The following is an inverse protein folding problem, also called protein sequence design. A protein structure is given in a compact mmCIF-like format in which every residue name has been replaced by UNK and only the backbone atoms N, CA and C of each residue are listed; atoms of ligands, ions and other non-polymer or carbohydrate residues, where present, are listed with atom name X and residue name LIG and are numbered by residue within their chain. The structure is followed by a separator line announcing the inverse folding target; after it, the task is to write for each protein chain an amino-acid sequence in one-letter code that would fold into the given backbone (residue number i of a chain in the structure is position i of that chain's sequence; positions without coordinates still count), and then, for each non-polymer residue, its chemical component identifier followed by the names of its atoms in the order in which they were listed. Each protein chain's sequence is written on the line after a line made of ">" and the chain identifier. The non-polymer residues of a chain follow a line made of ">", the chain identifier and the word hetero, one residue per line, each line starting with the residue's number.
data_IF_207613179360
#
_entry.id   IF_207613179360
#
_cell.length_a   1.000
_cell.length_b   1.000
_cell.length_c   1.000
_cell.angle_alpha   90.00
_cell.angle_beta   90.00
_cell.angle_gamma   90.00
#
_symmetry.space_group_name_H-M   'P 1'
#
loop_
_entity.id
_entity.type
_entity.pdbx_description
1 polymer ?
#
# COMPACT_ATOMS: atom_id res chain seq x y z
N UNK A 1 -4.84 -0.03 -2.08
CA UNK A 1 -3.43 -0.67 -1.98
C UNK A 1 -3.60 -2.27 -1.82
N UNK A 2 -2.80 -3.10 -2.42
CA UNK A 2 -2.17 -4.38 -1.93
C UNK A 2 -1.01 -4.80 -1.93
N UNK A 3 -0.20 -5.53 -0.84
CA UNK A 3 1.01 -6.09 -0.64
C UNK A 3 0.94 -7.77 -0.82
N UNK A 4 2.02 -7.56 -1.92
CA UNK A 4 1.80 -8.75 -1.84
C UNK A 4 3.38 -9.49 -1.56
N UNK A 5 3.25 -10.90 -0.63
CA UNK A 5 4.44 -11.22 0.00
C UNK A 5 4.34 -13.01 -0.67
N UNK A 6 5.25 -13.67 -0.23
CA UNK A 6 5.25 -15.05 -0.10
C UNK A 6 5.17 -15.77 0.90
N UNK A 7 4.69 -17.10 0.89
CA UNK A 7 4.41 -17.94 1.93
C UNK A 7 5.97 -19.01 2.09
N UNK A 8 5.64 -19.88 2.69
CA UNK A 8 6.76 -21.24 3.28
C UNK A 8 7.08 -22.02 2.25
N UNK A 9 5.56 -22.32 1.50
CA UNK A 9 6.05 -23.06 0.05
C UNK A 9 5.74 -22.07 -1.11
N UNK A 10 6.82 -21.07 -0.93
CA UNK A 10 7.37 -20.31 -2.24
C UNK A 10 5.77 -19.65 -2.94
N UNK A 11 4.43 -20.02 -2.10
CA UNK A 11 3.34 -19.01 -3.13
C UNK A 11 3.27 -18.00 -2.61
N UNK A 12 2.70 -17.07 -4.04
CA UNK A 12 2.92 -15.54 -4.00
C UNK A 12 0.93 -15.37 -3.56
N UNK A 13 1.22 -14.33 -2.41
CA UNK A 13 -0.21 -14.21 -2.23
C UNK A 13 -0.15 -12.71 -1.92
N UNK A 14 -1.57 -12.42 -2.00
CA UNK A 14 -1.78 -10.17 -1.75
C UNK A 14 -2.87 -10.29 -0.57
N UNK A 15 -2.50 -9.40 -0.04
CA UNK A 15 -2.98 -8.82 1.29
C UNK A 15 -3.64 -7.61 0.94
N UNK A 16 -4.68 -7.20 1.01
CA UNK A 16 -5.52 -5.60 0.86
C UNK A 16 -5.00 -4.83 1.81
N UNK A 17 -4.17 -3.73 1.87
CA UNK A 17 -4.22 -2.72 2.90
C UNK A 17 -4.75 -1.58 3.00
N UNK A 18 -5.60 -0.68 3.48
CA UNK A 18 -6.10 0.27 3.36
C UNK A 18 -4.77 1.59 4.05
N UNK A 19 -4.23 0.96 4.95
CA UNK A 19 -3.85 2.26 6.01
C UNK A 19 -1.99 2.11 5.92
N UNK A 20 -1.45 1.98 4.55
CA UNK A 20 0.06 2.56 4.35
C UNK A 20 -0.09 3.82 4.04
N UNK A 21 1.00 3.59 4.77
CA UNK A 21 1.79 5.54 4.61
C UNK A 21 3.27 5.81 4.04
N UNK A 22 3.39 6.23 3.38
CA UNK A 22 4.74 6.83 2.93
C UNK A 22 5.95 8.10 3.32
N UNK A 23 6.67 7.34 4.00
CA UNK A 23 8.00 8.63 4.59
C UNK A 23 8.74 9.40 3.64
N UNK A 24 9.41 10.24 3.76
CA UNK A 24 10.34 10.62 2.93
C UNK A 24 11.72 10.48 2.48
N UNK A 25 11.92 9.35 2.97
CA UNK A 25 13.07 8.43 3.48
C UNK A 25 13.09 6.55 3.05
N UNK A 26 12.40 6.82 1.87
CA UNK A 26 11.97 5.56 1.30
C UNK A 26 11.52 4.32 2.80
N UNK A 27 11.35 4.85 3.38
CA UNK A 27 10.37 3.89 4.60
C UNK A 27 8.72 4.12 4.30
N UNK A 28 8.22 3.70 4.92
CA UNK A 28 6.78 3.57 5.33
C UNK A 28 6.50 2.47 6.26
N UNK A 29 4.88 2.25 6.68
CA UNK A 29 4.22 1.55 8.04
C UNK A 29 2.88 1.69 7.54
N UNK A 30 2.52 0.46 7.74
CA UNK A 30 0.39 0.44 7.89
C UNK A 30 0.57 0.19 9.15
N UNK A 31 -0.84 0.14 9.56
CA UNK A 31 -1.49 -0.68 10.67
C UNK A 31 -1.59 -2.01 10.75
N UNK A 32 -1.35 -2.84 11.56
CA UNK A 32 -1.14 -4.48 11.38
C UNK A 32 -2.36 -4.86 12.84
N UNK A 33 -3.50 -4.85 12.70
CA UNK A 33 -4.51 -5.56 12.98
C UNK A 33 -4.81 -6.68 13.30
N UNK A 34 -5.24 -6.73 11.80
CA UNK A 34 -6.05 -7.79 11.08
C UNK A 34 -5.36 -9.11 9.92
N UNK A 35 -4.19 -8.02 9.21
CA UNK A 35 -3.86 -9.32 8.25
C UNK A 35 -2.93 -10.18 9.28
N UNK A 36 -2.81 -11.41 8.71
CA UNK A 36 -2.21 -12.28 9.40
C UNK A 36 -1.40 -13.29 8.27
N UNK A 37 -1.60 -13.11 6.90
CA UNK A 37 -0.37 -13.76 6.28
C UNK A 37 0.44 -12.85 6.75
N UNK A 38 0.47 -11.28 6.09
CA UNK A 38 1.74 -10.89 6.25
C UNK A 38 3.14 -10.94 7.10
N UNK A 39 2.35 -10.99 8.36
CA UNK A 39 3.06 -11.22 9.76
C UNK A 39 3.89 -13.39 9.86
N UNK A 40 2.56 -13.72 8.92
CA UNK A 40 3.47 -15.38 9.10
C UNK A 40 4.21 -15.54 7.90
N UNK A 41 3.81 -14.71 7.20
CA UNK A 41 5.52 -15.02 5.78
C UNK A 41 6.34 -13.93 5.74
N UNK A 42 6.60 -13.16 6.56
CA UNK A 42 7.83 -12.29 7.26
C UNK A 42 8.22 -13.07 8.09
N UNK A 43 8.14 -14.15 8.75
CA UNK A 43 9.15 -14.88 9.75
C UNK A 43 10.03 -16.00 8.61
N UNK A 44 9.54 -15.99 7.36
CA UNK A 44 10.59 -16.72 6.31
C UNK A 44 11.43 -15.76 4.99
N UNK A 45 10.09 -14.97 4.91
CA UNK A 45 10.48 -13.85 3.69
C UNK A 45 10.00 -12.68 4.06
N UNK A 46 10.55 -12.08 4.18
CA UNK A 46 10.76 -10.30 4.47
C UNK A 46 9.88 -9.55 3.04
N UNK A 47 10.83 -10.38 2.28
CA UNK A 47 10.67 -9.04 0.82
C UNK A 47 9.05 -9.21 0.40
N UNK A 48 8.62 -8.08 0.20
CA UNK A 48 6.91 -7.46 -0.33
C UNK A 48 7.13 -6.82 -1.47
N UNK A 49 6.12 -6.81 -2.67
CA UNK A 49 5.55 -5.81 -3.45
C UNK A 49 4.65 -5.02 -3.15
N UNK A 50 4.57 -3.77 -2.87
CA UNK A 50 3.13 -2.91 -2.66
C UNK A 50 3.25 -2.63 -4.34
N UNK A 51 1.25 -2.61 -4.73
CA UNK A 51 0.39 -2.40 -5.30
C UNK A 51 -0.32 -1.27 -5.20
N UNK A 52 0.25 0.38 -5.55
CA UNK A 52 -0.42 1.29 -5.42
C UNK A 52 -0.71 1.76 -6.48
N UNK A 53 -2.32 1.42 -7.21
CA UNK A 53 -3.25 2.27 -7.94
C UNK A 53 -3.96 3.65 -7.89
N UNK A 54 -3.74 4.79 -8.76
CA UNK A 54 -4.41 5.69 -8.94
C UNK A 54 -5.86 5.24 -8.43
N UNK A 55 -6.72 5.67 -7.86
CA UNK A 55 -7.87 5.44 -7.95
C UNK A 55 -9.08 6.80 -8.15
N UNK A 56 -8.51 7.71 -9.04
CA UNK A 56 -9.08 9.09 -9.75
C UNK A 56 -9.87 8.79 -10.94
N UNK A 57 -11.35 9.12 -10.44
CA UNK A 57 -12.04 8.53 -11.77
C UNK A 57 -11.82 9.18 -12.67
N UNK A 58 -11.40 10.47 -12.77
CA UNK A 58 -11.11 11.69 -13.84
C UNK A 58 -10.05 11.50 -14.39
N UNK A 59 -8.37 11.05 -13.90
CA UNK A 59 -7.76 10.76 -14.17
C UNK A 59 -8.07 9.65 -15.24
N UNK A 60 -8.62 8.53 -14.67
CA UNK A 60 -9.03 7.63 -15.49
C UNK A 60 -9.45 7.93 -17.13
N UNK A 61 -10.97 8.36 -16.97
CA UNK A 61 -11.84 8.48 -17.53
C UNK A 61 -10.71 9.47 -18.76
N UNK A 62 -10.20 10.50 -18.32
CA UNK A 62 -9.25 11.65 -19.45
C UNK A 62 -8.24 10.88 -19.95
N UNK A 63 -7.47 10.08 -19.11
CA UNK A 63 -6.49 9.30 -19.75
C UNK A 63 -7.06 7.79 -21.10
N UNK A 64 -8.24 7.41 -21.01
CA UNK A 64 -9.29 6.18 -21.86
C UNK A 64 -9.18 7.34 -22.86
N UNK A 65 -10.08 8.13 -22.98
CA UNK A 65 -10.61 9.52 -24.30
C UNK A 65 -9.14 9.92 -24.70
N UNK A 66 -8.24 10.10 -24.19
CA UNK A 66 -6.84 10.34 -24.98
C UNK A 66 -6.22 9.41 -25.57
N UNK A 67 -6.55 7.96 -25.28
CA UNK A 67 -5.72 6.85 -25.10
C UNK A 67 -4.34 6.94 -24.93
N UNK A 68 -4.04 7.23 -23.81
CA UNK A 68 -2.83 7.74 -23.10
C UNK A 68 -2.57 7.69 -21.80
N UNK A 69 -1.76 7.78 -20.86
CA UNK A 69 -1.98 8.20 -19.43
C UNK A 69 -0.65 9.59 -19.52
N UNK A 70 -1.07 10.14 -19.02
CA UNK A 70 0.32 11.24 -18.59
C UNK A 70 1.04 11.15 -17.58
N UNK A 71 0.99 9.84 -16.59
CA UNK A 71 1.97 9.85 -15.36
C UNK A 71 1.62 8.06 -15.10
N UNK A 72 2.31 7.53 -14.43
CA UNK A 72 2.06 6.25 -13.93
C UNK A 72 0.93 6.35 -13.61
N UNK A 73 0.28 4.95 -13.70
CA UNK A 73 -1.94 5.17 -13.31
C UNK A 73 -1.30 4.36 -12.30
N UNK A 74 -0.19 2.95 -12.20
CA UNK A 74 0.12 2.44 -11.36
C UNK A 74 1.39 2.48 -10.82
N UNK A 75 1.80 2.41 -9.52
CA UNK A 75 3.25 1.97 -9.04
C UNK A 75 3.56 0.52 -8.17
N UNK A 76 4.52 0.16 -8.82
CA UNK A 76 5.19 -1.20 -7.70
C UNK A 76 6.23 -0.93 -6.89
N UNK A 77 5.88 -1.07 -5.82
CA UNK A 77 7.20 -0.48 -4.62
C UNK A 77 7.33 -1.75 -4.00
N UNK A 78 8.89 -2.42 -4.29
CA UNK A 78 9.51 -3.90 -3.80
C UNK A 78 10.04 -3.38 -2.37
N UNK A 79 10.16 -3.52 -1.62
CA UNK A 79 10.65 -4.43 -0.26
C UNK A 79 11.19 -4.82 0.92
N UNK A 80 11.18 -4.67 2.03
CA UNK A 80 11.04 -5.22 2.90
C UNK A 80 10.28 -5.02 4.12
N UNK A 81 9.18 -5.90 4.62
CA UNK A 81 9.01 -5.90 6.11
C UNK A 81 9.77 -5.73 7.24
N UNK A 82 9.66 -4.26 8.17
CA UNK A 82 10.01 -4.21 9.16
C UNK A 82 9.91 -4.79 10.58
N UNK A 83 10.33 -3.95 11.38
CA UNK A 83 9.38 -4.44 12.90
C UNK A 83 8.02 -3.82 12.97
N UNK A 84 7.45 -4.93 14.09
CA UNK A 84 6.45 -4.72 14.56
C UNK A 84 6.43 -3.72 15.86
N UNK A 85 6.12 -2.61 15.91
CA UNK A 85 5.64 -1.78 17.26
C UNK A 85 4.46 -0.99 17.58
N UNK A 86 4.50 -0.67 18.58
CA UNK A 86 3.54 0.31 19.26
C UNK A 86 3.20 1.46 18.18
N UNK A 87 2.22 2.23 17.64
CA UNK A 87 1.89 3.49 16.89
C UNK A 87 2.47 4.60 17.21
N UNK A 88 3.13 5.20 17.11
CA UNK A 88 3.35 7.12 17.62
C UNK A 88 2.24 7.45 17.59
N UNK A 89 1.99 8.80 18.31
CA UNK A 89 1.03 9.92 19.01
C UNK A 89 0.34 10.54 17.00
N UNK A 90 1.75 10.71 16.05
CA UNK A 90 1.66 11.04 15.44
C UNK A 90 1.23 10.17 13.79
N UNK A 91 1.51 9.13 14.29
CA UNK A 91 1.14 8.08 13.03
C UNK A 91 -0.50 7.55 13.34
N UNK A 92 -1.03 7.74 14.41
CA UNK A 92 -2.08 7.49 15.07
C UNK A 92 -3.44 9.02 14.36
N UNK A 93 -2.54 10.23 14.80
CA UNK A 93 -3.19 11.06 13.93
C UNK A 93 -3.31 11.06 12.16
N UNK A 94 -2.76 10.59 11.57
CA UNK A 94 -2.62 10.53 10.23
C UNK A 94 -3.27 8.71 9.88
N UNK A 95 -3.97 8.43 10.55
CA UNK A 95 -4.90 7.51 10.56
C UNK A 95 -6.09 7.95 11.06
N UNK A 96 -6.19 9.01 12.01
CA UNK A 96 -7.78 9.37 11.72
C UNK A 96 -7.87 10.61 11.21
N UNK A 97 -6.67 11.50 10.87
CA UNK A 97 -7.15 12.39 9.44
C UNK A 97 -7.58 11.70 8.21
N UNK A 98 -7.07 10.58 7.77
CA UNK A 98 -7.14 9.85 6.77
C UNK A 98 -8.47 9.05 6.57
N UNK A 99 -8.83 8.95 7.75
CA UNK A 99 -10.50 8.21 8.06
C UNK A 99 -11.50 8.96 8.22
N UNK A 100 -11.29 10.28 8.81
CA UNK A 100 -12.26 11.46 9.13
C UNK A 100 -13.42 11.69 8.14
N UNK A 101 -13.42 10.95 7.10
CA UNK A 101 -14.90 11.37 6.27
C UNK A 101 -15.90 10.19 6.21
N UNK A 102 -14.90 8.97 6.88
CA UNK A 102 -16.01 7.99 7.20
C UNK A 102 -16.28 7.78 8.88
N UNK A 103 -15.57 8.72 9.61
CA UNK A 103 -15.58 8.01 11.10
C UNK A 103 -17.03 7.74 11.56
N UNK A 104 -17.75 8.76 11.57
CA UNK A 104 -19.35 8.14 12.13
C UNK A 104 -20.05 6.69 11.30
N UNK A 105 -19.45 6.16 10.34
CA UNK A 105 -20.12 5.20 10.28
C UNK A 105 -19.63 3.78 11.07
N UNK A 106 -20.50 2.87 11.33
CA UNK A 106 -20.14 2.04 12.02
C UNK A 106 -19.06 0.49 11.52
N UNK A 107 -18.91 0.87 10.04
CA UNK A 107 -18.05 -0.04 9.13
C UNK A 107 -16.76 0.49 9.77
N UNK A 108 -16.60 2.02 9.96
CA UNK A 108 -15.31 2.30 9.94
C UNK A 108 -14.85 2.02 11.68
N UNK A 109 -14.93 2.15 12.24
CA UNK A 109 -15.13 2.04 13.55
C UNK A 109 -14.70 0.66 13.75
N UNK A 110 -15.29 -0.54 13.43
CA UNK A 110 -14.89 -1.99 13.08
C UNK A 110 -13.88 -2.12 12.74
N UNK A 111 -12.92 -1.06 11.09
CA UNK A 111 -11.86 -1.17 10.33
C UNK A 111 -10.68 -0.77 11.26
N UNK A 112 -10.97 0.52 12.11
CA UNK A 112 -9.64 1.24 12.32
C UNK A 112 -9.70 1.62 13.71
N UNK A 113 -10.78 1.54 14.81
CA UNK A 113 -10.74 1.62 15.99
C UNK A 113 -8.85 0.74 16.22
N UNK A 114 -8.92 1.44 17.39
CA UNK A 114 -7.54 1.00 18.47
C UNK A 114 -6.50 0.00 17.66
N UNK A 115 -6.42 0.45 16.53
CA UNK A 115 -5.06 0.72 15.69
C UNK A 115 -3.76 1.19 16.67
N UNK A 116 -3.20 0.09 17.05
CA UNK A 116 -2.15 0.18 18.61
C UNK A 116 -0.97 -0.37 17.60
N UNK A 117 -0.43 -1.18 16.74
CA UNK A 117 0.43 -1.34 16.44
C UNK A 117 0.59 -1.05 14.20
N UNK A 118 1.98 -0.96 14.65
CA UNK A 118 2.72 -0.46 13.26
C UNK A 118 3.49 -1.76 12.91
N UNK A 119 3.60 -1.86 10.86
CA UNK A 119 4.89 -2.52 10.77
C UNK A 119 5.20 -2.05 9.83
N UNK A 120 6.49 -2.00 9.84
CA UNK A 120 7.47 -0.83 9.01
C UNK A 120 7.79 -1.39 8.08
N UNK A 121 7.81 -0.40 6.76
CA UNK A 121 8.38 -1.15 5.39
C UNK A 121 9.52 -0.58 5.04
N UNK A 122 10.68 -0.92 4.60
CA UNK A 122 12.08 -0.29 4.20
C UNK A 122 11.90 -0.77 2.06
N UNK A 123 11.71 -0.05 1.19
CA UNK A 123 11.69 0.29 0.17
C UNK A 123 13.40 0.21 -0.88
N UNK A 124 13.36 -0.71 -1.69
CA UNK A 124 14.51 -0.49 -2.20
C UNK A 124 14.41 -0.23 -3.81
N UNK A 125 13.12 -0.75 -4.02
CA UNK A 125 12.66 -0.28 -5.93
C UNK A 125 11.10 0.25 -6.24
N UNK A 126 11.24 1.33 -6.73
CA UNK A 126 10.12 1.67 -7.60
C UNK A 126 10.19 1.37 -8.92
N UNK A 127 8.78 0.70 -9.51
CA UNK A 127 8.96 0.56 -10.42
C UNK A 127 7.27 1.17 -10.94
N UNK A 128 6.89 1.80 -12.38
CA UNK A 128 5.97 1.99 -13.29
C UNK A 128 5.64 1.04 -13.57
N UNK A 129 3.92 0.74 -13.94
CA UNK A 129 3.47 -0.25 -14.46
C UNK A 129 3.14 -0.15 -16.11
N UNK A 130 3.78 -1.07 -17.04
CA UNK A 130 3.45 -0.71 -18.26
C UNK A 130 1.96 -1.41 -18.90
N UNK A 131 1.73 -0.96 -19.29
CA UNK A 131 0.15 -1.01 -19.52
C UNK A 131 0.38 -0.78 -21.49
N UNK A 132 0.93 -1.42 -22.17
CA UNK A 132 1.08 -0.89 -23.18
C UNK A 132 1.50 0.54 -24.19
N UNK A 133 0.95 0.56 -25.06
CA UNK A 133 0.52 1.77 -25.45
C UNK A 133 -0.13 3.33 -24.71
N UNK A 134 -0.94 3.03 -23.87
CA UNK A 134 -1.31 3.80 -22.74
C UNK A 134 -0.21 4.20 -22.60
N UNK A 135 0.67 3.98 -21.72
CA UNK A 135 2.46 3.40 -21.16
C UNK A 135 3.20 4.49 -21.54
N UNK A 136 3.19 4.01 -23.09
CA UNK A 136 4.73 4.45 -24.08
C UNK A 136 5.29 5.90 -23.62
N UNK A 137 4.74 6.28 -23.74
CA UNK A 137 5.38 7.74 -23.53
C UNK A 137 6.06 7.98 -22.13
N UNK A 138 6.00 6.85 -21.05
CA UNK A 138 6.38 7.49 -19.57
C UNK A 138 7.53 6.16 -19.46
N UNK A 139 7.66 5.28 -20.37
CA UNK A 139 9.12 4.22 -20.29
C UNK A 139 10.02 4.41 -21.17
N UNK A 140 10.28 5.55 -21.87
CA UNK A 140 11.30 6.30 -22.80
C UNK A 140 12.89 5.71 -22.57
#
# INVERSE_FOLDING_TARGET
>A
MSIASVDKENNPTTTPIGSLFLNKDQTGFYFEKFPSKLPANERFNKNICVLAVNSNTWFWLSSLFKGKFKADPAIKLYGQLGARRTATPIEKNLLTRRMKLTSGLKGNKHLWDNMEEVREIYFTKAEGINLGKMTESLHI
#
